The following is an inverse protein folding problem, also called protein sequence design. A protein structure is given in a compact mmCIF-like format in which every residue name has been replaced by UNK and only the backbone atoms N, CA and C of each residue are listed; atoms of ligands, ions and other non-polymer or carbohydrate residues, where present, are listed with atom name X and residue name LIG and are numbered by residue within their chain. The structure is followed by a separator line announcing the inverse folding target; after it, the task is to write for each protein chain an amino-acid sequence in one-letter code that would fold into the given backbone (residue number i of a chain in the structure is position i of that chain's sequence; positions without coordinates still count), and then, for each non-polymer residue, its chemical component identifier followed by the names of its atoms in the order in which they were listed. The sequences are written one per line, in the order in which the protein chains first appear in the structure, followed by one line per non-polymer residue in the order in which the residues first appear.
data_IF_033229265886
#
_entry.id   IF_033229265886
#
_cell.length_a   1.000
_cell.length_b   1.000
_cell.length_c   1.000
_cell.angle_alpha   90.00
_cell.angle_beta   90.00
_cell.angle_gamma   90.00
#
_symmetry.space_group_name_H-M   'P 1'
#
loop_
_entity.id
_entity.type
_entity.pdbx_description
1 polymer ?
#
# COMPACT_ATOMS: atom_id res chain seq x y z
N UNK A 1 76.42 24.40 0.10
CA UNK A 1 77.78 24.43 1.29
C UNK A 1 77.05 23.00 2.01
N UNK A 2 77.68 21.81 1.96
CA UNK A 2 77.88 21.11 3.26
C UNK A 2 76.83 19.93 3.74
N UNK A 3 76.42 18.81 3.04
CA UNK A 3 77.38 17.55 2.71
C UNK A 3 76.35 16.25 3.30
N UNK A 4 76.92 15.35 1.97
CA UNK A 4 76.39 14.14 2.01
C UNK A 4 76.81 13.45 3.59
N UNK A 5 76.19 12.76 3.60
CA UNK A 5 76.34 11.07 4.39
C UNK A 5 75.53 10.08 4.80
N UNK A 6 76.02 9.15 3.39
CA UNK A 6 76.23 7.68 3.13
C UNK A 6 76.42 6.87 4.28
N UNK A 7 75.43 6.05 4.75
CA UNK A 7 76.23 4.44 5.47
C UNK A 7 75.34 3.38 5.57
N UNK A 8 76.33 1.90 5.92
CA UNK A 8 75.81 0.96 4.55
C UNK A 8 74.83 -0.06 4.68
N UNK A 9 74.49 -0.72 4.23
CA UNK A 9 73.90 -1.86 4.14
C UNK A 9 74.47 -2.74 5.61
N UNK A 10 73.78 -3.46 6.31
CA UNK A 10 73.55 -4.76 6.64
C UNK A 10 72.78 -5.96 6.02
N UNK A 11 73.18 -7.04 5.45
CA UNK A 11 72.26 -7.72 5.19
C UNK A 11 72.13 -8.71 6.63
N UNK A 12 70.98 -9.18 7.20
CA UNK A 12 70.72 -10.26 8.26
C UNK A 12 69.78 -11.03 7.71
N UNK A 13 69.76 -12.18 6.85
CA UNK A 13 69.17 -13.26 6.71
C UNK A 13 68.02 -13.93 7.47
N UNK A 14 66.89 -13.38 7.71
CA UNK A 14 65.52 -14.39 8.38
C UNK A 14 65.10 -15.49 7.64
N UNK A 15 65.49 -16.87 8.20
CA UNK A 15 64.57 -17.55 7.71
C UNK A 15 63.73 -17.95 8.24
N UNK A 16 62.43 -17.69 7.28
CA UNK A 16 61.32 -17.75 7.15
C UNK A 16 60.61 -19.16 7.54
N UNK A 17 60.73 -19.98 8.55
CA UNK A 17 59.82 -21.34 8.89
C UNK A 17 58.36 -20.73 8.69
N UNK A 18 57.86 -21.68 7.33
CA UNK A 18 56.29 -21.93 7.16
C UNK A 18 55.68 -22.79 7.61
N UNK A 19 55.49 -22.33 9.10
CA UNK A 19 54.65 -22.94 9.70
C UNK A 19 53.08 -23.45 8.80
N UNK A 20 52.73 -24.48 8.53
CA UNK A 20 51.46 -24.63 7.69
C UNK A 20 50.76 -25.66 8.89
N UNK A 21 49.51 -24.33 9.29
CA UNK A 21 48.79 -24.63 9.98
C UNK A 21 47.45 -25.05 9.02
N UNK A 22 47.69 -26.26 8.84
CA UNK A 22 46.10 -26.87 8.25
C UNK A 22 44.99 -26.54 9.53
N UNK A 23 44.57 -25.88 9.62
CA UNK A 23 43.45 -25.76 10.37
C UNK A 23 41.89 -25.82 8.84
N UNK A 24 41.13 -26.60 9.32
CA UNK A 24 40.12 -27.34 8.22
C UNK A 24 39.00 -26.10 8.61
N UNK A 25 39.08 -25.15 7.13
CA UNK A 25 37.83 -24.75 6.86
C UNK A 25 36.65 -25.07 6.80
N UNK A 26 35.82 -24.84 8.41
CA UNK A 26 34.60 -25.22 8.35
C UNK A 26 33.75 -24.30 7.48
N UNK A 27 33.17 -24.54 6.33
CA UNK A 27 32.73 -24.15 5.94
C UNK A 27 31.39 -24.26 6.52
N UNK A 28 31.10 -22.78 6.93
CA UNK A 28 29.68 -22.52 7.58
C UNK A 28 28.61 -23.13 6.71
N UNK A 29 27.40 -23.55 7.04
CA UNK A 29 26.66 -23.53 6.28
C UNK A 29 25.98 -22.06 5.61
N UNK A 30 26.22 -22.38 4.44
CA UNK A 30 25.09 -20.71 3.28
C UNK A 30 24.21 -20.68 4.32
N UNK A 31 23.67 -20.16 5.02
CA UNK A 31 22.32 -19.81 5.19
C UNK A 31 21.45 -20.07 4.56
N UNK A 32 20.18 -21.31 4.02
CA UNK A 32 19.65 -21.52 3.51
C UNK A 32 18.81 -20.31 3.48
N UNK A 33 18.90 -19.84 1.85
CA UNK A 33 17.70 -18.94 1.59
C UNK A 33 16.26 -19.33 2.75
N UNK A 34 15.81 -18.28 3.58
CA UNK A 34 14.24 -18.73 3.82
C UNK A 34 13.22 -18.63 2.99
N UNK A 35 12.73 -20.07 2.53
CA UNK A 35 11.23 -20.00 1.51
C UNK A 35 10.33 -18.76 1.85
N UNK A 36 9.98 -18.05 1.17
CA UNK A 36 9.01 -17.28 1.07
C UNK A 36 8.12 -17.45 2.00
N UNK A 37 7.42 -16.65 2.64
CA UNK A 37 6.52 -16.92 3.88
C UNK A 37 5.14 -17.31 2.99
N UNK A 38 4.63 -18.58 3.29
CA UNK A 38 3.77 -19.33 2.23
C UNK A 38 2.34 -19.72 3.48
N UNK A 39 1.10 -19.60 3.10
CA UNK A 39 0.09 -19.67 4.14
C UNK A 39 0.03 -21.34 3.81
N UNK A 40 -0.28 -22.04 5.00
CA UNK A 40 -0.44 -23.69 5.57
C UNK A 40 -1.49 -24.21 4.33
N UNK A 41 -2.36 -23.51 4.44
CA UNK A 41 -3.73 -24.19 2.96
C UNK A 41 -4.28 -22.90 2.57
N UNK A 42 -4.41 -22.79 1.44
CA UNK A 42 -4.76 -21.89 0.81
C UNK A 42 -5.91 -22.42 -0.54
N UNK A 43 -6.68 -21.84 -0.69
CA UNK A 43 -8.00 -22.27 -1.69
C UNK A 43 -8.47 -20.81 -2.41
N UNK A 44 -8.27 -21.24 -3.74
CA UNK A 44 -8.26 -20.01 -4.96
C UNK A 44 -9.51 -20.38 -6.08
N UNK A 45 -10.79 -19.59 -6.07
CA UNK A 45 -11.52 -20.26 -6.85
C UNK A 45 -12.06 -18.65 -7.41
N UNK A 46 -12.09 -19.10 -8.63
CA UNK A 46 -12.63 -18.28 -9.51
C UNK A 46 -14.28 -18.11 -9.01
N UNK A 47 -14.75 -16.71 -9.52
CA UNK A 47 -16.11 -16.92 -9.41
C UNK A 47 -17.47 -16.02 -9.91
N UNK A 48 -18.08 -16.50 -10.75
CA UNK A 48 -19.15 -15.51 -12.03
C UNK A 48 -19.45 -14.50 -10.76
N UNK A 49 -19.66 -13.12 -11.89
CA UNK A 49 -19.83 -11.93 -11.39
C UNK A 49 -21.61 -12.43 -11.02
N UNK A 50 -21.36 -11.90 -9.45
CA UNK A 50 -22.91 -11.22 -8.40
C UNK A 50 -22.98 -10.24 -8.53
N UNK A 51 -24.53 -10.16 -8.19
CA UNK A 51 -25.14 -9.12 -7.60
C UNK A 51 -24.56 -8.69 -5.74
N UNK A 52 -23.80 -9.87 -5.23
CA UNK A 52 -23.32 -10.01 -4.03
C UNK A 52 -22.21 -8.91 -3.91
N UNK A 53 -22.42 -8.26 -2.67
CA UNK A 53 -21.16 -7.20 -2.43
C UNK A 53 -19.70 -8.03 -2.21
N UNK A 54 -18.84 -7.49 -2.04
CA UNK A 54 -17.41 -7.89 -1.65
C UNK A 54 -17.38 -7.98 0.16
N UNK A 55 -16.43 -8.78 0.17
CA UNK A 55 -16.44 -9.21 1.89
C UNK A 55 -14.60 -9.78 1.92
N UNK A 56 -14.10 -9.22 3.14
CA UNK A 56 -12.58 -9.24 3.40
C UNK A 56 -12.65 -9.45 4.98
N UNK A 57 -12.06 -10.07 5.27
CA UNK A 57 -11.87 -10.21 6.96
C UNK A 57 -10.53 -10.91 6.73
N UNK A 58 -9.74 -10.20 7.51
CA UNK A 58 -8.09 -10.61 7.93
C UNK A 58 -8.30 -10.69 9.42
N UNK A 59 -6.87 -12.23 9.68
CA UNK A 59 -7.95 -12.34 11.12
C UNK A 59 -5.78 -12.63 11.54
N UNK A 60 -5.35 -12.75 12.63
CA UNK A 60 -4.40 -13.48 12.92
C UNK A 60 -4.12 -14.73 12.42
N UNK A 61 -4.74 -15.55 12.18
CA UNK A 61 -4.92 -17.05 11.65
C UNK A 61 -4.53 -16.83 9.96
N UNK A 62 -5.25 -15.78 9.64
CA UNK A 62 -5.49 -16.11 7.89
C UNK A 62 -6.32 -15.07 7.22
N UNK A 63 -6.76 -15.10 6.07
CA UNK A 63 -7.42 -14.35 5.17
C UNK A 63 -8.61 -15.01 4.57
N UNK A 64 -9.86 -14.04 4.83
CA UNK A 64 -10.79 -14.41 3.62
C UNK A 64 -11.09 -13.21 2.80
N UNK A 65 -11.20 -13.74 1.87
CA UNK A 65 -11.88 -12.36 0.43
C UNK A 65 -12.95 -13.12 -0.55
N UNK A 66 -13.91 -12.46 -0.99
CA UNK A 66 -14.78 -12.82 -1.34
C UNK A 66 -15.36 -12.08 -2.25
N UNK A 67 -14.91 -12.76 -3.44
CA UNK A 67 -15.76 -11.85 -4.96
C UNK A 67 -14.39 -10.35 -4.79
N UNK A 68 -13.38 -10.41 -4.76
CA UNK A 68 -12.44 -9.34 -4.98
C UNK A 68 -11.95 -9.77 -6.38
N UNK A 69 -11.88 -8.70 -7.34
CA UNK A 69 -11.08 -8.77 -8.27
C UNK A 69 -9.33 -8.70 -8.04
N UNK A 70 -8.75 -9.43 -9.13
CA UNK A 70 -6.91 -9.71 -8.87
C UNK A 70 -7.15 -8.61 -8.80
N UNK A 71 -7.00 -6.92 -9.23
CA UNK A 71 -6.44 -5.77 -8.96
C UNK A 71 -6.66 -5.50 -7.67
N UNK A 72 -7.65 -5.63 -6.67
CA UNK A 72 -8.12 -5.36 -5.63
C UNK A 72 -6.91 -6.56 -4.46
N UNK A 73 -6.85 -7.77 -4.92
CA UNK A 73 -5.63 -8.30 -4.23
C UNK A 73 -4.22 -7.96 -4.37
N UNK A 74 -4.14 -7.82 -5.52
CA UNK A 74 -2.42 -7.22 -5.21
C UNK A 74 -2.63 -5.90 -4.83
N UNK A 75 -3.93 -4.91 -4.94
CA UNK A 75 -3.43 -4.03 -4.10
C UNK A 75 -3.34 -4.26 -2.84
N UNK A 76 -4.25 -5.04 -2.06
CA UNK A 76 -4.19 -5.11 -0.65
C UNK A 76 -2.82 -5.50 -0.29
N UNK A 77 -2.09 -6.60 -0.88
CA UNK A 77 -0.80 -7.76 -1.03
C UNK A 77 0.11 -6.47 -0.53
N UNK A 78 0.47 -5.84 -1.87
CA UNK A 78 1.43 -4.75 -1.93
C UNK A 78 1.43 -3.30 -1.13
N UNK A 79 0.21 -3.44 -0.32
CA UNK A 79 0.08 -1.99 -0.15
C UNK A 79 -0.47 -1.07 -0.57
N UNK A 80 -0.36 -0.72 -2.10
CA UNK A 80 -0.94 0.20 -2.99
C UNK A 80 -2.12 0.15 -2.84
N UNK A 81 -2.36 1.60 -4.23
CA UNK A 81 -3.60 2.00 -4.31
C UNK A 81 -4.00 1.32 -5.51
N UNK A 82 -5.12 0.70 -6.01
CA UNK A 82 -5.58 0.52 -7.24
C UNK A 82 -5.20 1.21 -8.58
N UNK A 83 -5.23 2.81 -8.32
CA UNK A 83 -4.34 3.07 -9.64
C UNK A 83 -2.94 3.42 -9.74
N UNK A 84 -2.27 2.50 -8.83
CA UNK A 84 -1.28 2.12 -8.91
C UNK A 84 -0.85 0.81 -9.63
N UNK A 85 -1.46 0.26 -9.78
CA UNK A 85 -1.38 -0.81 -10.47
C UNK A 85 -1.55 -1.02 -12.06
N UNK A 86 -0.53 -1.34 -12.77
CA UNK A 86 -0.67 -1.18 -14.33
C UNK A 86 -0.69 -1.90 -15.30
N UNK A 87 -0.32 -2.63 -15.83
CA UNK A 87 0.53 -2.80 -17.14
C UNK A 87 0.10 -2.28 -18.89
N UNK A 88 1.57 -2.96 -19.17
CA UNK A 88 1.39 -2.29 -20.88
C UNK A 88 0.39 -2.97 -21.42
N UNK A 89 0.05 -4.37 -20.82
CA UNK A 89 -0.89 -5.29 -22.10
C UNK A 89 -1.82 -5.20 -21.34
N UNK A 90 -3.17 -4.88 -22.67
CA UNK A 90 -4.03 -4.16 -22.24
C UNK A 90 -5.34 -5.98 -22.33
N UNK A 91 -4.85 -6.87 -22.35
CA UNK A 91 -4.83 -8.11 -21.98
C UNK A 91 -4.49 -8.59 -20.07
N UNK A 92 -3.56 -8.62 -19.79
CA UNK A 92 -2.84 -8.06 -18.37
C UNK A 92 -3.92 -7.13 -17.62
N UNK A 93 -4.24 -6.06 -17.90
CA UNK A 93 -5.39 -4.94 -17.46
C UNK A 93 -6.80 -5.47 -17.53
N UNK A 94 -7.58 -5.97 -18.70
CA UNK A 94 -8.26 -6.80 -18.49
C UNK A 94 -9.14 -7.89 -17.56
N UNK A 95 -7.67 -9.09 -17.35
CA UNK A 95 -7.86 -9.67 -16.71
C UNK A 95 -7.62 -9.68 -15.18
N UNK A 96 -7.10 -8.26 -14.78
CA UNK A 96 -7.08 -7.68 -13.48
C UNK A 96 -8.27 -6.88 -12.74
N UNK A 97 -9.12 -6.85 -14.01
CA UNK A 97 -10.42 -6.28 -13.66
C UNK A 97 -11.87 -6.94 -13.68
N UNK A 98 -11.38 -8.06 -14.55
CA UNK A 98 -12.41 -8.82 -15.52
C UNK A 98 -12.45 -10.12 -13.89
N UNK A 99 -13.58 -10.27 -13.83
CA UNK A 99 -13.94 -11.49 -12.84
C UNK A 99 -13.44 -11.84 -11.28
N UNK A 100 -14.07 -11.90 -10.73
CA UNK A 100 -13.81 -12.45 -8.75
C UNK A 100 -12.99 -13.12 -8.48
N UNK A 101 -12.99 -13.34 -7.28
CA UNK A 101 -12.30 -14.40 -6.76
C UNK A 101 -12.59 -14.84 -5.55
N UNK A 102 -12.66 -15.96 -5.04
CA UNK A 102 -12.55 -15.94 -3.90
C UNK A 102 -11.08 -16.78 -3.26
N UNK A 103 -10.64 -16.30 -2.17
CA UNK A 103 -9.52 -16.53 -1.51
C UNK A 103 -9.46 -16.97 -0.29
N UNK A 104 -9.75 -17.96 0.48
CA UNK A 104 -9.63 -18.39 1.40
C UNK A 104 -8.52 -19.07 2.09
N UNK A 105 -7.59 -18.86 3.13
CA UNK A 105 -6.32 -19.19 3.09
C UNK A 105 -5.78 -18.99 4.75
N UNK A 106 -4.87 -19.77 5.44
CA UNK A 106 -4.85 -19.69 7.08
C UNK A 106 -3.32 -20.51 7.00
N UNK A 107 -2.34 -19.51 7.94
CA UNK A 107 -1.01 -19.53 8.55
C UNK A 107 -1.39 -20.93 9.33
N UNK A 108 -0.15 -21.60 9.37
CA UNK A 108 -0.12 -22.29 10.89
C UNK A 108 0.15 -21.95 12.11
N UNK A 109 0.38 -21.02 12.46
CA UNK A 109 0.21 -19.99 13.93
C UNK A 109 -0.31 -18.81 13.67
N UNK A 110 -0.41 -17.93 14.51
CA UNK A 110 -0.78 -16.70 14.58
C UNK A 110 0.05 -15.69 14.02
N UNK A 111 0.29 -14.81 13.47
CA UNK A 111 1.29 -14.12 12.49
C UNK A 111 0.82 -12.32 12.55
N UNK A 112 1.22 -11.70 12.43
CA UNK A 112 1.17 -10.18 12.04
C UNK A 112 0.44 -10.25 10.58
N UNK A 113 -0.65 -9.06 10.74
CA UNK A 113 -1.08 -8.45 9.64
C UNK A 113 0.07 -8.77 8.15
N UNK A 114 0.97 -8.32 8.38
CA UNK A 114 2.21 -7.54 7.67
C UNK A 114 2.69 -9.37 6.77
N UNK A 115 2.83 -9.94 7.71
CA UNK A 115 3.42 -11.15 7.49
C UNK A 115 2.44 -11.73 6.63
N UNK A 116 0.94 -11.86 6.87
CA UNK A 116 -0.03 -12.32 6.08
C UNK A 116 -0.05 -11.81 4.61
N UNK A 117 0.07 -10.61 4.62
CA UNK A 117 0.59 -9.94 3.30
C UNK A 117 1.66 -10.72 2.69
N UNK A 118 2.49 -10.61 3.04
CA UNK A 118 3.69 -11.42 2.27
C UNK A 118 3.29 -12.91 2.10
N UNK A 119 2.53 -13.53 2.53
CA UNK A 119 2.41 -14.96 2.41
C UNK A 119 1.05 -14.66 1.25
N UNK A 120 0.20 -13.49 0.94
CA UNK A 120 -0.42 -13.49 0.01
C UNK A 120 0.06 -13.44 -1.38
N UNK A 121 1.32 -12.01 -1.17
CA UNK A 121 2.05 -11.99 -2.82
C UNK A 121 2.82 -13.89 -3.06
N UNK A 122 3.10 -14.21 -2.18
CA UNK A 122 3.52 -16.04 -2.55
C UNK A 122 2.41 -16.13 -3.05
N UNK A 123 1.25 -16.40 -2.50
CA UNK A 123 0.47 -17.09 -2.79
C UNK A 123 -0.50 -16.70 -4.34
N UNK A 124 -0.48 -15.25 -4.69
CA UNK A 124 -0.63 -14.46 -5.86
C UNK A 124 0.47 -14.91 -6.88
N UNK A 125 1.40 -15.07 -6.72
CA UNK A 125 2.92 -15.48 -7.29
C UNK A 125 2.85 -16.75 -7.94
N UNK A 126 2.49 -17.96 -6.72
CA UNK A 126 2.33 -19.19 -7.34
C UNK A 126 0.91 -19.72 -8.04
N UNK A 127 -0.27 -18.93 -7.49
CA UNK A 127 -1.82 -19.64 -8.33
C UNK A 127 -2.46 -18.61 -9.54
N UNK A 128 -1.58 -17.38 -9.92
CA UNK A 128 -1.96 -16.77 -10.87
C UNK A 128 -0.59 -16.41 -12.01
N UNK A 129 0.42 -16.88 -11.45
CA UNK A 129 2.00 -16.53 -11.92
C UNK A 129 1.93 -15.29 -11.78
N UNK A 130 1.12 -14.19 -11.02
CA UNK A 130 1.57 -12.83 -11.15
C UNK A 130 3.47 -12.54 -11.06
N UNK A 131 3.96 -11.88 -12.13
CA UNK A 131 4.81 -11.26 -12.22
C UNK A 131 4.59 -9.76 -12.40
N UNK A 132 5.60 -9.15 -11.15
CA UNK A 132 5.54 -7.38 -12.09
C UNK A 132 6.69 -7.18 -10.95
N UNK A 133 7.10 -5.66 -11.46
CA UNK A 133 8.16 -4.96 -10.87
C UNK A 133 7.87 -3.37 -10.09
N UNK A 134 8.35 -2.79 -9.71
CA UNK A 134 8.33 -1.58 -8.98
C UNK A 134 8.94 -0.35 -10.52
N UNK A 135 7.66 0.49 -10.76
CA UNK A 135 8.18 1.17 -11.07
C UNK A 135 8.17 2.82 -10.99
N UNK A 136 8.75 3.99 -10.76
CA UNK A 136 8.78 5.09 -10.41
C UNK A 136 8.66 6.09 -11.52
N UNK A 137 7.44 6.41 -11.30
CA UNK A 137 6.94 8.10 -12.69
C UNK A 137 6.62 8.90 -11.60
N UNK A 138 7.39 10.03 -12.20
CA UNK A 138 6.50 11.63 -11.64
C UNK A 138 5.69 12.20 -12.08
N UNK A 139 4.23 12.16 -11.20
CA UNK A 139 3.27 12.54 -11.39
C UNK A 139 2.72 13.50 -10.58
N UNK A 140 1.51 14.13 -11.32
CA UNK A 140 1.40 15.06 -10.20
C UNK A 140 0.32 14.20 -9.04
N UNK A 141 1.14 15.35 -7.40
CA UNK A 141 0.75 14.65 -6.80
C UNK A 141 0.14 15.97 -5.62
N UNK A 142 -0.48 15.95 -4.55
CA UNK A 142 -0.94 16.92 -3.68
C UNK A 142 0.49 16.27 -2.66
N UNK A 143 1.00 17.17 -1.88
CA UNK A 143 1.72 16.88 -0.60
C UNK A 143 0.67 17.64 0.21
N UNK A 144 0.35 16.71 1.77
CA UNK A 144 -0.06 16.88 2.65
C UNK A 144 0.83 17.55 3.50
N UNK A 145 0.82 18.59 4.18
CA UNK A 145 2.31 19.33 4.90
C UNK A 145 1.16 20.33 5.98
N UNK A 146 2.17 20.52 6.96
CA UNK A 146 1.98 21.32 8.28
C UNK A 146 0.94 23.08 7.48
N UNK A 147 0.01 23.39 8.17
CA UNK A 147 0.08 24.69 7.63
C UNK A 147 0.25 25.79 8.65
N UNK A 148 0.27 26.90 8.44
CA UNK A 148 1.04 28.21 8.73
C UNK A 148 0.42 28.01 10.01
N UNK A 149 -0.12 28.01 10.90
CA UNK A 149 -0.76 27.93 12.17
C UNK A 149 -0.65 26.53 12.97
N UNK A 150 0.12 25.44 12.25
CA UNK A 150 0.04 24.67 13.22
C UNK A 150 -0.58 23.09 13.13
N UNK A 151 -0.77 22.70 13.21
CA UNK A 151 -1.82 20.96 13.75
C UNK A 151 -2.10 21.07 14.30
N UNK A 152 -4.24 21.09 14.16
CA UNK A 152 -5.04 21.20 14.98
C UNK A 152 -5.90 19.48 15.28
N UNK A 153 -4.82 19.06 16.04
CA UNK A 153 -4.95 17.40 15.58
C UNK A 153 -4.43 16.91 17.27
N UNK A 154 -5.63 16.46 17.79
CA UNK A 154 -4.94 15.59 19.01
C UNK A 154 -4.37 14.48 19.19
N UNK A 155 -3.35 13.97 19.66
CA UNK A 155 -2.53 12.78 19.91
C UNK A 155 -3.63 11.49 20.75
N UNK A 156 -3.93 10.50 19.92
CA UNK A 156 -4.67 9.41 20.38
C UNK A 156 -3.85 8.98 21.52
N UNK A 157 -4.79 8.78 22.54
CA UNK A 157 -4.13 8.03 23.89
C UNK A 157 -4.27 6.64 23.70
N UNK A 158 -5.34 6.59 22.77
CA UNK A 158 -5.18 5.00 22.58
C UNK A 158 -4.41 3.75 22.14
N UNK A 159 -4.46 2.73 22.16
CA UNK A 159 -3.51 1.83 21.93
C UNK A 159 -4.50 0.49 21.36
N UNK A 160 -4.65 0.38 19.60
CA UNK A 160 -5.22 -0.37 19.16
C UNK A 160 -4.91 -0.26 17.32
N UNK A 161 -5.65 -0.74 16.68
CA UNK A 161 -5.76 -0.62 15.38
C UNK A 161 -6.36 0.81 14.92
N UNK A 162 -5.57 1.09 12.81
CA UNK A 162 -6.25 2.71 13.07
C UNK A 162 -7.59 2.20 12.53
N UNK A 163 -8.39 3.43 12.80
CA UNK A 163 -10.14 3.48 12.23
C UNK A 163 -10.14 4.31 11.62
N UNK A 164 -11.00 4.12 10.69
CA UNK A 164 -11.05 5.08 9.38
C UNK A 164 -12.73 5.20 9.51
N UNK A 165 -13.37 5.99 9.92
CA UNK A 165 -15.36 5.65 9.11
C UNK A 165 -15.52 6.71 8.71
N UNK A 166 -17.13 7.15 8.72
CA UNK A 166 -17.74 8.22 7.81
C UNK A 166 -18.36 8.55 9.14
N UNK A 167 -18.36 10.46 9.19
CA UNK A 167 -19.60 10.79 9.81
C UNK A 167 -20.64 10.96 9.04
N UNK A 168 -21.82 11.39 9.73
CA UNK A 168 -23.44 11.53 9.34
C UNK A 168 -23.48 12.40 8.40
N UNK A 169 -22.25 13.27 7.61
CA UNK A 169 -22.46 13.97 6.82
C UNK A 169 -21.31 13.71 5.70
N UNK A 170 -20.76 12.54 5.78
CA UNK A 170 -20.23 11.69 5.11
C UNK A 170 -18.31 12.32 5.00
N UNK A 171 -17.96 13.66 6.21
CA UNK A 171 -16.82 13.36 6.98
C UNK A 171 -16.18 12.48 7.40
N UNK A 172 -14.65 12.28 7.55
CA UNK A 172 -13.93 11.59 8.01
C UNK A 172 -14.29 11.43 9.59
N UNK A 173 -13.83 10.09 10.20
CA UNK A 173 -14.22 10.07 11.25
C UNK A 173 -12.42 8.99 11.88
N UNK A 174 -11.41 9.67 12.28
CA UNK A 174 -10.22 8.96 12.06
C UNK A 174 -9.59 9.00 13.75
N UNK A 175 -9.29 7.62 14.25
CA UNK A 175 -8.95 7.08 15.42
C UNK A 175 -7.79 6.54 15.31
N UNK A 176 -6.88 7.03 16.02
CA UNK A 176 -5.00 6.24 16.32
C UNK A 176 -4.88 6.08 15.01
N UNK A 177 -4.77 6.82 14.20
CA UNK A 177 -4.02 7.38 12.47
C UNK A 177 -2.97 7.86 12.94
N UNK A 178 -2.37 7.52 12.10
CA UNK A 178 -1.10 7.89 11.34
C UNK A 178 -0.86 8.91 10.39
N UNK A 179 -0.66 9.95 9.88
CA UNK A 179 -0.38 10.75 8.67
C UNK A 179 0.01 10.04 7.28
N UNK A 180 0.56 9.19 7.51
CA UNK A 180 0.90 8.08 6.24
C UNK A 180 -0.28 7.92 6.24
N UNK A 181 -1.34 7.37 6.94
CA UNK A 181 -2.35 6.38 6.94
C UNK A 181 -3.71 7.42 6.45
N UNK A 182 -3.55 8.22 6.76
CA UNK A 182 -4.60 9.16 6.64
C UNK A 182 -4.18 10.27 4.89
N UNK A 183 -3.29 9.95 4.58
CA UNK A 183 -2.75 10.29 3.55
C UNK A 183 -3.03 9.28 2.28
N UNK A 184 -2.72 8.18 2.80
CA UNK A 184 -3.50 6.72 1.83
C UNK A 184 -4.71 7.47 1.31
N UNK A 185 -5.53 7.28 2.41
CA UNK A 185 -6.91 7.53 2.74
C UNK A 185 -7.34 8.65 1.87
N UNK A 186 -7.11 9.75 1.75
CA UNK A 186 -7.55 10.53 0.91
C UNK A 186 -6.65 10.48 -0.78
N UNK A 187 -5.99 9.75 -1.03
CA UNK A 187 -5.83 9.10 -2.13
C UNK A 187 -6.52 8.42 -2.80
N UNK A 188 -6.96 7.35 -1.69
CA UNK A 188 -8.68 7.05 -2.59
C UNK A 188 -9.51 7.56 -3.13
N UNK A 189 -9.66 8.61 -2.40
CA UNK A 189 -11.01 9.78 -2.45
C UNK A 189 -10.89 10.55 -3.60
N UNK A 190 -9.69 11.23 -3.63
CA UNK A 190 -9.14 12.69 -4.49
C UNK A 190 -8.77 12.25 -6.04
N UNK A 191 -9.02 10.87 -6.40
CA UNK A 191 -8.69 9.92 -7.97
C UNK A 191 -6.78 10.55 -8.10
N UNK A 192 -6.43 11.46 -7.02
CA UNK A 192 -4.41 11.76 -7.10
C UNK A 192 -3.72 11.28 -6.00
N UNK A 193 -2.54 10.44 -6.08
CA UNK A 193 -1.88 10.76 -5.07
C UNK A 193 -1.46 11.42 -3.65
N UNK A 194 -1.76 11.35 -2.83
CA UNK A 194 -1.39 12.60 -1.89
C UNK A 194 -0.29 12.05 -0.65
N UNK A 195 1.09 12.48 -0.80
CA UNK A 195 2.15 12.76 -0.18
C UNK A 195 2.10 13.13 1.09
N UNK A 196 2.99 12.31 2.38
CA UNK A 196 2.54 12.98 3.69
C UNK A 196 4.09 13.45 3.64
N UNK A 197 4.28 14.58 4.04
CA UNK A 197 5.16 15.36 4.20
C UNK A 197 5.21 16.36 5.36
N UNK A 198 4.06 16.07 6.77
CA UNK A 198 3.67 16.73 7.49
C UNK A 198 4.60 16.60 8.61
N UNK A 199 5.81 15.70 8.52
CA UNK A 199 6.41 15.93 9.75
C UNK A 199 6.29 15.35 11.01
N UNK A 200 4.99 14.94 10.84
CA UNK A 200 4.28 14.46 12.34
C UNK A 200 4.09 12.69 12.59
N UNK A 201 4.82 12.56 13.36
CA UNK A 201 5.17 11.02 13.41
C UNK A 201 4.21 10.48 15.01
N UNK A 202 3.25 11.21 15.03
CA UNK A 202 2.65 10.61 16.33
C UNK A 202 1.12 9.74 15.63
N UNK A 203 0.01 9.25 16.45
CA UNK A 203 -0.87 8.86 15.71
C UNK A 203 -1.89 10.14 16.67
N UNK A 204 -3.19 10.28 15.98
CA UNK A 204 -3.95 11.59 16.05
C UNK A 204 -5.81 10.61 15.98
N UNK A 205 -6.22 11.16 17.11
CA UNK A 205 -7.51 11.17 17.15
C UNK A 205 -8.71 12.65 16.69
N UNK A 206 -9.18 12.88 15.00
CA UNK A 206 -9.78 13.67 14.48
C UNK A 206 -11.00 13.41 13.63
N UNK A 207 -11.43 14.43 14.09
CA UNK A 207 -13.10 14.21 12.32
C UNK A 207 -12.81 15.19 11.71
N UNK A 208 -12.91 15.33 10.48
CA UNK A 208 -12.91 15.98 9.33
C UNK A 208 -14.71 16.35 8.78
N UNK A 209 -15.29 17.23 9.35
CA UNK A 209 -16.55 17.52 8.84
C UNK A 209 -16.08 17.61 7.34
N UNK A 210 -17.21 17.11 6.41
CA UNK A 210 -17.78 17.84 5.13
C UNK A 210 -18.87 17.80 4.88
N UNK A 211 -19.21 18.77 4.46
CA UNK A 211 -20.40 19.91 3.75
C UNK A 211 -20.78 18.84 2.25
N UNK A 212 -21.05 17.29 2.29
CA UNK A 212 -21.19 16.90 1.10
C UNK A 212 -22.68 16.63 0.53
N UNK A 213 -23.75 17.33 1.27
CA UNK A 213 -24.92 17.33 0.33
C UNK A 213 -24.88 17.55 -1.01
N UNK A 214 -25.17 16.79 -1.95
CA UNK A 214 -24.60 16.63 -3.56
C UNK A 214 -25.79 17.55 -3.67
N UNK A 215 -25.26 18.62 -4.63
CA UNK A 215 -26.27 20.06 -4.96
C UNK A 215 -27.22 19.12 -5.85
N UNK A 216 -28.22 19.67 -6.44
CA UNK A 216 -29.03 19.44 -7.18
C UNK A 216 -29.25 18.82 -8.79
N UNK A 217 -27.95 19.46 -8.83
CA UNK A 217 -27.57 19.26 -10.40
C UNK A 217 -26.62 17.46 -10.42
N UNK A 218 -26.04 17.24 -9.08
CA UNK A 218 -25.46 15.98 -8.85
C UNK A 218 -26.68 15.23 -8.80
N UNK A 219 -27.39 15.35 -7.62
CA UNK A 219 -28.74 14.54 -7.49
C UNK A 219 -29.19 14.24 -9.13
N UNK A 220 -29.54 14.96 -9.81
CA UNK A 220 -30.33 14.97 -11.05
C UNK A 220 -29.37 14.26 -11.86
N UNK A 221 -28.08 14.00 -12.39
CA UNK A 221 -27.07 13.51 -12.59
C UNK A 221 -27.32 11.83 -12.28
N UNK A 222 -27.30 11.57 -11.02
CA UNK A 222 -27.30 10.47 -10.72
C UNK A 222 -28.40 9.84 -10.31
N UNK A 223 -29.98 10.30 -10.77
CA UNK A 223 -30.97 10.12 -10.96
C UNK A 223 -31.40 9.80 -12.98
N UNK A 224 -30.44 10.72 -13.77
CA UNK A 224 -30.16 10.61 -14.77
C UNK A 224 -29.99 9.57 -15.74
N UNK A 225 -28.68 8.88 -14.84
CA UNK A 225 -27.35 7.92 -14.96
C UNK A 225 -28.43 6.55 -15.09
N UNK A 226 -29.42 6.14 -14.62
CA UNK A 226 -29.84 5.06 -14.72
C UNK A 226 -31.10 5.02 -14.28
N UNK A 227 -32.16 4.37 -14.95
CA UNK A 227 -33.34 3.73 -14.68
C UNK A 227 -33.79 2.88 -13.96
N UNK A 228 -32.68 2.21 -13.39
CA UNK A 228 -32.84 1.20 -11.96
C UNK A 228 -32.12 1.82 -10.61
N UNK A 229 -33.11 2.36 -9.49
CA UNK A 229 -32.97 2.97 -8.32
C UNK A 229 -32.01 2.53 -7.30
N UNK A 230 -31.71 1.39 -7.94
CA UNK A 230 -30.22 0.69 -6.84
C UNK A 230 -28.61 1.16 -7.85
N UNK A 231 -28.57 1.89 -8.84
CA UNK A 231 -28.00 2.33 -9.96
C UNK A 231 -27.62 3.95 -9.74
N UNK A 232 -28.72 4.16 -9.26
CA UNK A 232 -29.02 6.04 -8.80
C UNK A 232 -28.53 5.59 -7.69
N UNK A 233 -28.56 5.03 -6.43
CA UNK A 233 -28.04 5.20 -5.32
C UNK A 233 -27.03 4.63 -5.16
N UNK A 234 -26.09 3.90 -5.75
CA UNK A 234 -25.08 3.65 -5.68
C UNK A 234 -24.19 5.09 -6.49
N UNK A 235 -24.37 5.27 -7.27
CA UNK A 235 -23.83 6.85 -8.21
C UNK A 235 -23.81 8.03 -7.32
N UNK A 236 -25.11 8.49 -6.44
CA UNK A 236 -25.17 9.32 -5.50
C UNK A 236 -24.04 8.83 -4.36
N UNK A 237 -24.16 7.59 -3.91
CA UNK A 237 -23.08 7.18 -3.14
C UNK A 237 -21.60 7.41 -3.50
N UNK A 238 -21.45 7.48 -4.81
CA UNK A 238 -19.83 7.32 -5.38
C UNK A 238 -19.75 9.17 -5.48
N UNK A 239 -20.37 9.40 -5.92
CA UNK A 239 -20.05 11.32 -5.49
C UNK A 239 -20.09 11.67 -4.30
N UNK A 240 -20.92 11.14 -3.12
CA UNK A 240 -20.80 11.33 -1.55
C UNK A 240 -19.16 11.30 -1.00
N UNK A 241 -18.91 9.92 -1.77
CA UNK A 241 -17.36 9.57 -1.82
C UNK A 241 -16.07 10.36 -2.49
N UNK A 242 -16.36 11.00 -3.25
CA UNK A 242 -15.48 11.78 -4.30
C UNK A 242 -15.26 13.12 -3.40
N UNK A 243 -13.97 13.24 -2.79
CA UNK A 243 -13.65 14.15 -2.10
C UNK A 243 -12.59 14.81 -2.89
N UNK A 244 -12.60 15.39 -4.25
CA UNK A 244 -11.52 15.84 -5.01
C UNK A 244 -12.38 17.54 -4.95
N UNK A 245 -13.08 17.56 -4.44
CA UNK A 245 -14.29 18.70 -5.07
C UNK A 245 -13.38 20.23 -4.19
N UNK A 246 -13.72 21.21 -4.49
CA UNK A 246 -12.16 22.08 -3.48
C UNK A 246 -12.46 22.47 -2.21
N UNK A 247 -13.84 22.14 -1.89
CA UNK A 247 -14.10 22.59 -0.51
C UNK A 247 -13.03 21.89 0.48
N UNK A 248 -12.27 20.65 -0.09
CA UNK A 248 -12.10 19.66 0.94
C UNK A 248 -10.31 20.26 1.61
N UNK A 249 -9.64 21.43 0.34
CA UNK A 249 -9.08 21.72 0.49
C UNK A 249 -8.92 23.15 2.09
N UNK A 250 -10.00 23.41 1.78
CA UNK A 250 -10.35 24.64 2.90
C UNK A 250 -10.48 23.62 4.24
N UNK A 251 -11.11 22.90 4.28
CA UNK A 251 -11.77 22.16 5.48
C UNK A 251 -10.65 21.61 6.08
N UNK A 252 -9.66 20.11 5.14
CA UNK A 252 -8.25 20.17 5.97
C UNK A 252 -7.70 20.99 6.89
N UNK A 253 -7.39 22.95 5.84
CA UNK A 253 -6.82 23.57 6.59
C UNK A 253 -7.17 24.17 7.72
N UNK A 254 -8.50 24.29 7.53
CA UNK A 254 -9.29 25.21 8.81
C UNK A 254 -9.69 24.64 9.73
N UNK A 255 -9.97 23.13 9.38
CA UNK A 255 -10.26 22.06 10.61
C UNK A 255 -9.26 21.40 11.30
N UNK A 256 -8.38 20.70 10.64
CA UNK A 256 -7.01 20.15 10.88
C UNK A 256 -5.36 21.01 11.08
N UNK A 257 -5.37 22.26 10.33
CA UNK A 257 -4.15 22.45 10.53
C UNK A 257 -3.26 22.52 9.26
N UNK A 258 -3.72 21.31 8.44
CA UNK A 258 -2.91 20.49 7.68
C UNK A 258 -3.35 21.67 6.02
N UNK A 259 -2.45 21.31 5.36
CA UNK A 259 -2.38 21.74 3.79
C UNK A 259 -2.55 20.68 2.69
N UNK A 260 -2.87 21.04 1.49
CA UNK A 260 -2.51 20.23 0.54
C UNK A 260 -2.22 20.99 -0.31
N UNK A 261 -0.87 20.76 -1.00
CA UNK A 261 -0.01 21.77 -2.25
C UNK A 261 0.30 20.55 -3.25
N UNK A 262 -0.50 21.41 -4.27
CA UNK A 262 -0.39 20.61 -5.92
C UNK A 262 1.26 20.19 -6.23
N UNK A 263 1.76 19.29 -6.34
CA UNK A 263 3.33 19.69 -6.83
C UNK A 263 3.50 18.00 -7.35
N UNK A 264 5.09 17.79 -8.26
CA UNK A 264 5.31 16.20 -8.94
C UNK A 264 6.48 16.01 -8.36
N UNK A 265 6.21 14.56 -7.97
CA UNK A 265 7.08 13.25 -6.99
C UNK A 265 6.99 12.24 -8.07
N UNK A 266 8.41 11.46 -7.78
CA UNK A 266 8.31 10.39 -7.69
C UNK A 266 7.66 9.39 -7.07
N UNK A 267 6.13 8.62 -7.83
CA UNK A 267 5.23 7.86 -7.03
C UNK A 267 5.70 6.52 -8.01
N UNK A 268 5.56 5.80 -6.50
CA UNK A 268 6.01 4.28 -6.87
C UNK A 268 4.68 3.41 -7.41
N UNK A 269 4.58 3.25 -8.31
CA UNK A 269 3.59 1.73 -9.30
C UNK A 269 4.27 1.07 -9.25
N UNK A 270 3.06 -0.28 -9.28
CA UNK A 270 3.40 -1.57 -9.36
C UNK A 270 3.38 -1.70 -10.90
N UNK A 271 3.75 -2.28 -11.91
CA UNK A 271 3.62 -2.78 -13.43
C UNK A 271 3.57 -4.41 -13.25
N UNK A 272 2.68 -4.95 -13.83
CA UNK A 272 2.21 -6.46 -13.70
C UNK A 272 2.47 -6.84 -15.27
N UNK A 273 4.00 -7.26 -15.54
CA UNK A 273 4.42 -7.95 -16.24
C UNK A 273 3.23 -8.82 -16.72
N UNK A 274 3.32 -10.03 -16.11
CA UNK A 274 2.57 -11.06 -16.69
C UNK A 274 1.54 -11.57 -15.19
N UNK A 275 0.35 -12.04 -16.05
CA UNK A 275 -0.69 -12.61 -15.33
C UNK A 275 -1.43 -13.95 -15.86
N UNK A 276 -1.47 -14.85 -14.95
CA UNK A 276 -2.59 -15.94 -15.96
C UNK A 276 -4.09 -16.07 -15.14
N UNK A 277 -5.04 -17.09 -15.39
CA UNK A 277 -6.10 -17.36 -14.55
C UNK A 277 -5.64 -18.44 -13.65
N UNK A 278 -6.26 -18.47 -12.42
CA UNK A 278 -5.50 -19.24 -11.31
C UNK A 278 -5.99 -20.81 -11.86
N UNK A 279 -4.81 -21.29 -11.49
CA UNK A 279 -5.10 -22.91 -11.59
C UNK A 279 -5.90 -23.74 -10.61
N UNK A 280 -6.95 -24.65 -11.64
CA UNK A 280 -7.50 -25.36 -10.32
C UNK A 280 -7.34 -26.09 -9.12
N UNK A 281 -7.91 -25.34 -7.75
CA UNK A 281 -7.62 -26.30 -6.77
C UNK A 281 -7.12 -28.14 -6.53
#
# INVERSE_FOLDING_TARGET
MRTLRAVPASLAGLIWVCIANNNPIHAQPQGSAASPPAFAIASVKAEEETKAGRNGRVTPVGIEFMRFPLRILIAEAYDVTRSRISSPDPGVMEMLDAGTYNIVAKADHEVPKAQLMLMLQTLLADRFKLVLHHEAKVEPVYKLVVGKNGPKLHESVGEGEPEFGFGRTGGAVCRNMTMLEFSRNLTGRMGRVVVDQTGLTGRYDFTLELDRTPGPKEIQEALASSSDPAAAKRALGAAMNDWSSSSIFSDIQTQLGLKLEADKAPVDSLVVDHVEKPSAN
#
